data_IF_822669545471
#
_entry.id   IF_822669545471
#
_cell.length_a   1.000
_cell.length_b   1.000
_cell.length_c   1.000
_cell.angle_alpha   90.00
_cell.angle_beta   90.00
_cell.angle_gamma   90.00
#
_symmetry.space_group_name_H-M   'P 1'
#
loop_
_entity.id
_entity.type
_entity.pdbx_description
1 polymer ?
#
# COMPACT_ATOMS: atom_id res chain seq x y z
N UNK A 1 -6.74 -11.30 18.12
CA UNK A 1 -6.40 -9.90 17.43
C UNK A 1 -6.02 -9.24 17.99
N UNK A 2 -6.87 -8.33 19.53
CA UNK A 2 -6.58 -7.67 19.96
C UNK A 2 -5.32 -8.03 21.12
N UNK A 3 -5.21 -8.85 21.17
CA UNK A 3 -3.56 -9.08 22.21
C UNK A 3 -1.91 -9.02 21.43
N UNK A 4 -2.37 -9.12 19.78
CA UNK A 4 -1.16 -8.27 18.94
C UNK A 4 -0.56 -7.07 18.88
N UNK A 5 -1.96 -6.41 18.37
CA UNK A 5 -1.94 -4.48 18.40
C UNK A 5 -1.93 -4.06 19.82
N UNK A 6 -2.20 -4.82 20.81
CA UNK A 6 -1.37 -3.93 22.30
C UNK A 6 0.24 -4.37 22.14
N UNK A 7 0.63 -5.61 21.77
CA UNK A 7 2.27 -6.13 21.84
C UNK A 7 2.75 -4.71 20.78
N UNK A 8 2.39 -4.61 19.91
CA UNK A 8 2.55 -3.60 18.72
C UNK A 8 2.75 -2.09 19.09
N UNK A 9 1.44 -1.42 19.94
CA UNK A 9 1.70 -0.18 20.47
C UNK A 9 2.26 -0.23 21.47
N UNK A 10 2.72 -0.98 22.21
CA UNK A 10 4.30 -1.44 23.00
C UNK A 10 5.53 -0.89 22.55
N UNK A 11 5.85 -1.85 21.24
CA UNK A 11 6.64 -1.66 20.88
C UNK A 11 7.25 -0.43 19.94
N UNK A 12 5.78 0.25 19.16
CA UNK A 12 5.93 1.73 18.54
C UNK A 12 6.10 3.09 19.91
N UNK A 13 5.47 2.29 20.76
CA UNK A 13 5.39 3.48 21.95
C UNK A 13 7.28 3.83 21.91
N UNK A 14 7.75 2.03 22.64
CA UNK A 14 9.88 2.62 22.76
C UNK A 14 10.00 3.24 21.87
N UNK A 15 9.75 2.50 20.67
CA UNK A 15 10.37 3.23 19.70
C UNK A 15 10.60 4.97 19.49
N UNK A 16 9.30 5.46 19.79
CA UNK A 16 8.99 7.04 20.11
C UNK A 16 9.64 7.14 21.15
N UNK A 17 9.50 6.77 22.13
CA UNK A 17 10.46 7.44 23.35
C UNK A 17 11.75 7.42 23.24
N UNK A 18 12.13 6.59 22.36
CA UNK A 18 13.58 6.63 21.83
C UNK A 18 13.50 7.82 21.35
N UNK A 19 13.53 8.05 19.93
CA UNK A 19 13.27 8.87 19.46
C UNK A 19 12.88 10.46 19.59
N UNK A 20 12.90 10.87 20.61
CA UNK A 20 12.15 11.76 21.48
C UNK A 20 13.00 12.30 22.13
N UNK A 21 14.30 11.24 23.22
CA UNK A 21 15.11 11.69 23.70
C UNK A 21 16.41 11.57 22.66
N UNK A 22 16.89 10.79 21.40
CA UNK A 22 17.35 11.11 20.61
C UNK A 22 17.25 11.13 18.89
N UNK A 23 16.79 12.20 18.49
CA UNK A 23 16.42 12.01 17.31
C UNK A 23 17.65 11.29 16.59
N UNK A 24 17.05 10.73 15.20
CA UNK A 24 17.89 10.42 14.32
C UNK A 24 17.24 9.81 13.13
N UNK A 25 17.41 10.69 11.90
CA UNK A 25 16.80 10.38 10.57
C UNK A 25 16.67 9.14 9.99
N UNK A 26 17.52 8.99 10.20
CA UNK A 26 17.24 6.94 9.89
C UNK A 26 16.11 6.42 10.41
N UNK A 27 16.34 6.42 11.89
CA UNK A 27 15.55 5.33 12.54
C UNK A 27 13.81 6.06 12.57
N UNK A 28 13.99 7.21 12.22
CA UNK A 28 12.65 8.17 11.78
C UNK A 28 11.31 7.60 10.67
N UNK A 29 12.56 6.99 9.60
CA UNK A 29 12.12 6.80 8.08
C UNK A 29 11.54 5.24 8.42
N UNK A 30 12.69 4.39 9.41
CA UNK A 30 12.12 3.29 9.32
C UNK A 30 11.34 2.81 10.04
N UNK A 31 10.93 4.01 11.24
CA UNK A 31 9.44 3.90 12.29
C UNK A 31 8.37 4.17 10.95
N UNK A 32 8.49 5.23 9.87
CA UNK A 32 7.93 5.62 9.50
C UNK A 32 6.89 4.40 8.76
N UNK A 33 7.99 3.97 8.11
CA UNK A 33 7.93 2.55 7.14
C UNK A 33 7.28 1.31 7.81
N UNK A 34 7.45 1.12 9.04
CA UNK A 34 6.89 0.16 9.55
C UNK A 34 5.48 0.83 9.93
N UNK A 35 5.48 1.79 10.70
CA UNK A 35 3.67 2.73 10.62
C UNK A 35 3.04 2.21 9.52
N UNK A 36 3.56 2.38 8.08
CA UNK A 36 2.82 2.48 6.79
C UNK A 36 2.12 1.14 7.37
N UNK A 37 3.15 -0.14 7.28
CA UNK A 37 3.07 -1.48 6.74
C UNK A 37 1.67 -2.02 7.55
N UNK A 38 1.73 -1.38 9.06
CA UNK A 38 0.95 -1.38 9.86
C UNK A 38 -0.75 -0.88 9.53
N UNK A 39 -0.98 0.06 9.31
CA UNK A 39 -1.74 0.99 8.80
C UNK A 39 -2.44 0.45 7.26
N UNK A 40 -1.32 -0.10 6.75
CA UNK A 40 -1.87 -0.80 5.40
C UNK A 40 -2.20 -2.39 5.76
N UNK A 41 -2.25 -2.81 7.12
CA UNK A 41 -2.33 -4.11 7.27
C UNK A 41 -3.79 -4.34 7.74
N UNK A 42 -4.38 -3.23 8.85
CA UNK A 42 -4.93 -3.35 9.85
C UNK A 42 -6.30 -2.67 9.35
N UNK A 43 -6.33 -1.55 8.87
CA UNK A 43 -7.50 -0.71 7.78
C UNK A 43 -7.36 -0.49 7.01
N UNK A 44 -7.06 -1.75 5.68
CA UNK A 44 -6.80 -1.30 4.36
C UNK A 44 -8.32 -1.95 3.83
N UNK A 45 -9.27 -2.52 4.77
CA UNK A 45 -10.72 -3.01 4.20
C UNK A 45 -11.50 -2.08 4.59
N UNK A 46 -11.45 -0.93 5.66
CA UNK A 46 -11.84 0.22 5.71
C UNK A 46 -11.77 1.44 4.81
N UNK A 47 -10.55 1.52 4.36
CA UNK A 47 -9.76 2.79 3.78
C UNK A 47 -10.64 2.02 2.09
N UNK A 48 -10.16 1.16 2.02
CA UNK A 48 -10.49 0.58 0.41
C UNK A 48 -12.42 0.49 0.67
N UNK A 49 -13.01 0.49 1.73
CA UNK A 49 -14.29 0.80 1.46
C UNK A 49 -15.06 1.85 1.30
N UNK A 50 -14.36 2.85 1.96
CA UNK A 50 -14.02 4.18 2.05
C UNK A 50 -13.67 4.67 0.58
N UNK A 51 -12.64 4.57 0.04
CA UNK A 51 -12.06 4.68 -1.53
C UNK A 51 -13.13 4.60 -2.57
N UNK A 52 -13.88 3.57 -2.42
CA UNK A 52 -14.59 3.01 -2.98
C UNK A 52 -15.37 3.27 -3.51
N UNK A 53 -16.20 3.86 -2.15
CA UNK A 53 -17.44 5.14 -1.93
C UNK A 53 -17.21 6.44 -2.51
N UNK A 54 -15.98 7.25 -2.95
CA UNK A 54 -15.54 8.60 -2.78
C UNK A 54 -15.53 8.13 -4.52
N UNK A 55 -14.53 6.73 -5.27
CA UNK A 55 -14.93 6.86 -6.31
C UNK A 55 -16.05 6.65 -7.39
N UNK A 56 -17.16 6.37 -6.30
CA UNK A 56 -18.49 6.57 -7.26
C UNK A 56 -19.45 7.73 -7.12
N UNK A 57 -18.65 8.59 -6.10
CA UNK A 57 -19.34 10.07 -5.63
C UNK A 57 -18.52 10.70 -6.37
N UNK A 58 -18.22 10.36 -7.82
CA UNK A 58 -17.33 11.61 -9.02
C UNK A 58 -15.66 11.80 -8.37
N UNK A 59 -15.49 11.05 -7.53
CA UNK A 59 -14.00 11.34 -7.43
C UNK A 59 -12.95 9.93 -7.85
N UNK A 60 -12.64 10.26 -8.84
CA UNK A 60 -12.11 9.12 -9.81
C UNK A 60 -10.75 8.58 -9.32
N UNK A 61 -9.61 10.17 -8.85
CA UNK A 61 -8.80 9.51 -8.82
C UNK A 61 -8.56 8.47 -7.49
N UNK A 62 -9.20 8.50 -6.38
CA UNK A 62 -9.70 7.38 -5.55
C UNK A 62 -9.45 5.87 -5.92
N UNK A 63 -9.47 5.76 -7.51
CA UNK A 63 -8.58 4.88 -7.73
C UNK A 63 -7.65 4.95 -8.56
N UNK A 64 -6.84 5.44 -8.54
CA UNK A 64 -5.18 5.72 -8.47
C UNK A 64 -4.90 5.38 -6.88
N UNK A 65 -5.65 5.71 -5.88
CA UNK A 65 -5.40 5.64 -4.61
C UNK A 65 -5.30 4.14 -4.64
N UNK A 66 -6.15 3.63 -4.59
CA UNK A 66 -6.62 1.99 -4.41
C UNK A 66 -5.57 0.97 -5.29
N UNK A 67 -5.74 1.87 -6.51
CA UNK A 67 -4.12 0.75 -7.38
C UNK A 67 -2.80 1.05 -6.09
N UNK A 68 -2.52 2.42 -6.40
CA UNK A 68 -0.91 2.09 -5.73
C UNK A 68 -1.18 1.57 -3.80
N UNK A 69 -1.72 1.14 -3.51
CA UNK A 69 -2.54 0.76 -2.11
C UNK A 69 -2.19 -0.97 -2.35
N UNK A 70 -2.99 -0.96 -3.50
CA UNK A 70 -3.04 -2.83 -3.71
C UNK A 70 -1.52 -2.78 -4.42
N UNK A 71 -1.05 -2.36 -5.45
CA UNK A 71 0.46 -2.29 -4.98
C UNK A 71 1.42 -2.48 -4.34
N UNK A 72 1.60 -1.59 -3.18
CA UNK A 72 1.93 -1.96 -1.79
C UNK A 72 1.89 -2.94 -0.94
N UNK A 73 0.65 -3.41 -0.96
CA UNK A 73 0.67 -5.06 -0.37
C UNK A 73 1.16 -6.14 -1.54
N UNK A 74 1.21 -5.76 -2.83
CA UNK A 74 1.21 -7.01 -3.41
C UNK A 74 0.21 -7.52 -4.38
N UNK A 75 -1.18 -7.04 -4.04
CA UNK A 75 -2.57 -7.88 -4.69
C UNK A 75 -1.75 -6.67 -6.41
N UNK A 76 -1.47 -7.36 -6.96
CA UNK A 76 -1.02 -6.57 -8.63
C UNK A 76 -2.50 -7.09 -9.49
N UNK A 77 -3.10 -7.91 -9.48
CA UNK A 77 -4.21 -7.60 -10.25
C UNK A 77 -5.47 -6.51 -9.95
N UNK A 78 -5.70 -6.38 -8.58
CA UNK A 78 -6.10 -5.15 -8.23
C UNK A 78 -5.91 -4.04 -8.28
N UNK A 79 -4.17 -3.75 -8.42
CA UNK A 79 -3.33 -2.40 -8.57
C UNK A 79 -3.62 -2.32 -10.13
N UNK A 80 -3.74 -3.06 -10.72
CA UNK A 80 -3.96 -3.28 -12.15
C UNK A 80 -5.32 -2.70 -12.75
N UNK A 81 -6.46 -3.42 -11.89
CA UNK A 81 -7.69 -3.01 -12.38
C UNK A 81 -8.09 -1.96 -11.91
N UNK A 82 -7.29 -1.09 -10.46
CA UNK A 82 -7.71 0.25 -10.40
C UNK A 82 -7.32 1.15 -10.94
N UNK A 83 -6.27 0.91 -11.55
CA UNK A 83 -5.31 1.93 -12.91
C UNK A 83 -5.63 1.79 -13.96
N UNK A 84 -6.18 1.06 -14.40
CA UNK A 84 -7.42 1.10 -15.82
C UNK A 84 -8.66 1.84 -15.53
N UNK A 85 -9.28 1.77 -14.61
CA UNK A 85 -10.05 2.58 -14.27
C UNK A 85 -9.88 4.25 -13.54
N UNK A 86 -8.48 4.60 -13.27
CA UNK A 86 -7.55 5.68 -13.09
C UNK A 86 -7.76 6.64 -14.23
N UNK A 87 -6.90 5.56 -15.55
CA UNK A 87 -6.66 5.81 -16.39
C UNK A 87 -8.03 6.26 -17.73
N UNK A 88 -8.80 5.27 -17.73
CA UNK A 88 -10.39 6.12 -18.20
C UNK A 88 -10.98 7.58 -17.85
N UNK A 89 -10.62 7.71 -16.58
CA UNK A 89 -10.48 9.04 -16.28
C UNK A 89 -9.30 9.76 -16.41
N UNK A 90 -8.69 9.86 -16.66
CA UNK A 90 -7.12 10.45 -16.39
C UNK A 90 -6.03 10.11 -17.24
N UNK A 91 -6.20 9.95 -18.91
CA UNK A 91 -5.21 8.95 -19.69
C UNK A 91 -3.96 9.45 -20.43
N UNK A 92 -4.18 11.23 -19.83
CA UNK A 92 -2.78 11.57 -20.37
C UNK A 92 -1.52 11.04 -19.10
N UNK A 93 -1.75 10.71 -17.87
CA UNK A 93 -1.07 10.40 -16.51
C UNK A 93 -0.66 9.38 -16.57
N UNK A 94 0.85 9.84 -16.60
CA UNK A 94 1.79 8.46 -17.21
C UNK A 94 1.52 7.36 -16.14
N UNK A 95 1.93 8.18 -14.69
CA UNK A 95 1.35 7.59 -13.53
C UNK A 95 0.77 5.81 -13.65
N UNK A 96 -0.47 6.20 -14.20
CA UNK A 96 -1.11 5.06 -14.16
C UNK A 96 -0.63 3.86 -14.78
N UNK A 97 0.29 3.94 -16.16
CA UNK A 97 1.02 3.12 -17.16
C UNK A 97 1.89 2.40 -16.09
N UNK A 98 2.72 3.42 -15.26
CA UNK A 98 4.01 2.81 -14.69
C UNK A 98 3.22 2.10 -13.47
N UNK A 99 2.50 2.12 -13.05
CA UNK A 99 1.84 1.16 -12.05
C UNK A 99 1.21 0.18 -12.75
N UNK A 100 0.55 -0.08 -14.12
CA UNK A 100 0.43 -0.92 -14.66
C UNK A 100 1.41 -1.81 -15.06
N UNK A 101 2.24 -1.27 -15.50
CA UNK A 101 3.75 -1.91 -15.79
C UNK A 101 4.44 -2.55 -14.53
N UNK A 102 4.50 -2.59 -13.40
CA UNK A 102 4.69 -2.37 -12.34
C UNK A 102 4.12 -3.62 -11.92
N UNK A 103 2.68 -3.27 -11.67
CA UNK A 103 2.45 -4.66 -11.64
C UNK A 103 2.17 -6.26 -12.09
N UNK A 104 2.25 -5.67 -13.87
CA UNK A 104 2.12 -7.08 -14.78
C UNK A 104 4.04 -7.18 -14.67
N UNK A 105 5.40 -6.94 -14.40
CA UNK A 105 6.37 -7.53 -14.29
C UNK A 105 6.40 -8.43 -13.17
N UNK A 106 5.76 -7.41 -11.60
CA UNK A 106 6.44 -8.19 -10.56
C UNK A 106 5.19 -9.89 -10.43
N UNK A 107 4.09 -9.64 -11.38
CA UNK A 107 3.22 -11.00 -11.55
C UNK A 107 4.38 -11.92 -12.11
N UNK A 108 4.84 -11.67 -12.97
CA UNK A 108 5.63 -12.13 -13.59
C UNK A 108 7.03 -13.07 -13.59
N UNK A 109 7.58 -12.34 -12.15
CA UNK A 109 8.75 -12.93 -11.66
C UNK A 109 7.87 -13.56 -10.54
N UNK A 110 6.68 -13.21 -9.49
CA UNK A 110 6.41 -14.61 -8.92
C UNK A 110 6.24 -15.69 -9.39
N UNK A 111 5.57 -15.46 -10.42
CA UNK A 111 5.30 -17.03 -11.36
C UNK A 111 6.12 -17.75 -11.59
N UNK A 112 7.29 -17.34 -12.38
CA UNK A 112 8.69 -18.20 -12.62
C UNK A 112 9.62 -18.37 -11.59
N UNK A 113 9.27 -17.50 -10.30
CA UNK A 113 10.52 -17.69 -8.96
C UNK A 113 9.83 -18.80 -8.28
N UNK A 114 8.07 -19.29 -8.42
CA UNK A 114 7.80 -20.03 -7.82
C UNK A 114 7.98 -21.15 -8.94
N UNK A 115 7.84 -21.64 -9.86
CA UNK A 115 8.00 -22.79 -11.16
C UNK A 115 9.67 -23.22 -11.04
N UNK A 116 10.36 -22.62 -10.31
CA UNK A 116 12.27 -23.07 -10.49
C UNK A 116 12.66 -23.92 -9.03
N UNK A 117 11.26 -24.06 -8.45
CA UNK A 117 11.52 -25.07 -7.03
C UNK A 117 11.24 -26.69 -7.14
N UNK A 118 11.05 -26.89 -8.27
CA UNK A 118 10.26 -28.57 -8.81
C UNK A 118 11.63 -29.39 -9.63
#
# INVERSE_FOLDING_TARGET
MALLFEKLKDRLLEQLVRLNSHFEENFFQALCLEIRIILAKVFFKEIEAWLLEQAKNNLPVAYGVLAKLYLEIKDFENAKEFSLKANEHFPHLAVWQDIINEATWDQFEEENSSASTD
#
